data_IF_153958470093
#
_entry.id   IF_153958470093
#
_cell.length_a   1.000
_cell.length_b   1.000
_cell.length_c   1.000
_cell.angle_alpha   90.00
_cell.angle_beta   90.00
_cell.angle_gamma   90.00
#
_symmetry.space_group_name_H-M   'P 1'
#
loop_
_entity.id
_entity.type
_entity.pdbx_description
1 polymer ?
#
# COMPACT_ATOMS: atom_id res chain seq x y z
N UNK A 1 16.90 -10.34 19.90
CA UNK A 1 16.38 -9.72 18.73
C UNK A 1 16.60 -9.63 17.26
N UNK A 2 16.58 -10.15 16.72
CA UNK A 2 17.52 -10.33 15.21
C UNK A 2 18.22 -8.75 14.75
N UNK A 3 19.08 -8.40 14.20
CA UNK A 3 19.32 -7.03 14.00
C UNK A 3 18.44 -6.54 12.95
N UNK A 4 17.68 -5.27 13.26
CA UNK A 4 16.79 -4.68 11.76
C UNK A 4 17.51 -4.06 11.34
N UNK A 5 18.32 -3.28 10.04
CA UNK A 5 18.72 -2.04 9.50
C UNK A 5 17.74 -0.84 9.94
N UNK A 6 18.44 0.00 10.35
CA UNK A 6 17.78 1.67 10.51
C UNK A 6 16.79 1.74 9.81
N UNK A 7 16.68 1.30 8.05
CA UNK A 7 15.64 1.88 7.22
C UNK A 7 14.35 1.42 7.10
N UNK A 8 14.65 -0.14 7.73
CA UNK A 8 13.09 -1.02 8.18
C UNK A 8 12.64 -0.34 9.79
N UNK A 9 13.49 -0.08 10.53
CA UNK A 9 13.01 0.24 11.58
C UNK A 9 12.52 1.48 11.85
N UNK A 10 13.12 2.69 10.69
CA UNK A 10 12.67 4.13 10.91
C UNK A 10 11.51 4.31 9.82
N UNK A 11 11.38 2.90 9.48
CA UNK A 11 10.06 3.33 7.72
C UNK A 11 8.92 3.70 8.64
N UNK A 12 8.23 5.22 7.98
CA UNK A 12 7.23 6.00 8.56
C UNK A 12 6.05 4.81 8.74
N UNK A 13 5.32 4.94 9.86
CA UNK A 13 4.00 4.35 10.04
C UNK A 13 2.84 4.69 9.66
N UNK A 14 2.70 6.32 9.87
CA UNK A 14 1.82 7.44 9.94
C UNK A 14 2.15 8.41 8.87
N UNK A 15 1.36 9.01 8.67
CA UNK A 15 1.65 10.38 7.36
C UNK A 15 2.22 11.26 8.04
N UNK A 16 2.08 11.82 9.60
CA UNK A 16 2.82 12.84 10.13
C UNK A 16 4.47 12.18 10.15
N UNK A 17 4.79 10.88 10.16
CA UNK A 17 6.05 11.10 9.81
C UNK A 17 6.94 10.80 9.21
N UNK A 18 5.83 11.22 7.46
CA UNK A 18 6.79 10.83 6.07
C UNK A 18 7.21 13.17 6.65
N UNK A 19 8.82 12.27 6.08
CA UNK A 19 9.27 13.56 5.83
C UNK A 19 9.19 14.66 4.38
N UNK A 20 9.06 15.28 4.24
CA UNK A 20 8.82 16.87 2.69
C UNK A 20 7.69 16.27 1.88
N UNK A 21 6.88 15.28 2.36
CA UNK A 21 5.89 14.83 1.37
C UNK A 21 4.24 15.56 2.13
N UNK A 22 4.54 16.80 2.69
CA UNK A 22 3.26 16.85 3.12
C UNK A 22 1.47 17.33 2.28
N UNK A 23 2.31 18.04 1.44
CA UNK A 23 0.79 18.06 0.45
C UNK A 23 0.02 16.39 0.32
N UNK A 24 1.22 15.57 -0.25
CA UNK A 24 0.77 13.95 -0.79
C UNK A 24 -0.69 13.82 0.62
N UNK A 25 0.61 13.40 1.26
CA UNK A 25 0.02 13.24 2.74
C UNK A 25 -1.33 13.72 3.13
N UNK A 26 -1.85 15.17 3.11
CA UNK A 26 -2.61 15.77 2.95
C UNK A 26 -4.08 15.55 2.50
N UNK A 27 -3.39 15.55 1.28
CA UNK A 27 -4.28 15.18 0.29
C UNK A 27 -4.74 14.03 0.45
N UNK A 28 -4.21 12.86 0.75
CA UNK A 28 -4.89 11.18 1.28
C UNK A 28 -5.19 11.53 2.25
N UNK A 29 -5.24 12.12 3.12
CA UNK A 29 -5.87 12.06 4.65
C UNK A 29 -7.12 12.47 4.51
N UNK A 30 -7.20 13.93 3.37
CA UNK A 30 -8.52 14.37 3.38
C UNK A 30 -9.15 12.95 2.56
N UNK A 31 -8.69 12.63 1.60
CA UNK A 31 -9.65 11.55 1.08
C UNK A 31 -10.41 10.28 1.92
N UNK A 32 -9.55 10.04 2.63
CA UNK A 32 -10.05 9.22 3.67
C UNK A 32 -11.04 9.42 4.37
N UNK A 33 -10.92 10.76 5.18
CA UNK A 33 -11.92 11.42 5.81
C UNK A 33 -13.24 11.98 5.17
N UNK A 34 -13.25 11.73 3.83
CA UNK A 34 -14.12 12.19 3.02
C UNK A 34 -14.80 10.81 2.66
N UNK A 35 -14.10 9.55 2.66
CA UNK A 35 -14.87 8.50 2.00
C UNK A 35 -14.73 8.52 0.49
N UNK A 36 -13.89 9.34 -0.34
CA UNK A 36 -13.47 9.61 -1.90
C UNK A 36 -12.40 8.99 -2.12
N UNK A 37 -12.26 7.97 -1.88
CA UNK A 37 -11.33 6.40 -2.35
C UNK A 37 -11.08 6.26 -3.70
N UNK A 38 -10.13 6.29 -4.56
CA UNK A 38 -10.31 5.65 -6.15
C UNK A 38 -9.86 4.46 -5.97
N UNK A 39 -9.98 3.81 -6.87
CA UNK A 39 -9.76 2.45 -7.94
C UNK A 39 -8.51 1.97 -7.37
N UNK A 40 -7.58 2.94 -8.13
CA UNK A 40 -5.94 3.13 -8.34
C UNK A 40 -5.42 4.55 -8.31
N UNK A 41 -4.38 4.13 -7.49
CA UNK A 41 -2.59 5.37 -7.26
C UNK A 41 -1.62 4.75 -7.84
N UNK A 42 -1.35 6.15 -8.54
CA UNK A 42 0.27 5.86 -8.88
C UNK A 42 1.32 7.26 -8.26
N UNK A 43 1.72 5.95 -7.45
CA UNK A 43 2.89 6.96 -6.83
C UNK A 43 4.09 7.10 -8.10
N UNK A 44 4.47 7.89 -8.31
CA UNK A 44 5.67 8.87 -8.88
C UNK A 44 6.95 9.61 -7.90
N UNK A 45 8.08 9.50 -8.44
CA UNK A 45 9.13 9.80 -7.92
C UNK A 45 10.62 9.21 -7.77
N UNK A 46 11.34 9.54 -7.85
CA UNK A 46 12.98 9.14 -7.89
C UNK A 46 12.91 8.18 -6.71
N UNK A 47 14.20 7.12 -6.97
CA UNK A 47 14.20 6.16 -5.64
C UNK A 47 14.23 6.59 -4.27
N UNK A 48 14.07 6.35 -3.20
CA UNK A 48 13.62 6.50 -1.80
C UNK A 48 13.09 7.76 -1.12
N UNK A 49 12.32 8.70 -2.27
CA UNK A 49 11.30 9.48 -1.73
C UNK A 49 10.38 9.27 -0.94
N UNK A 50 10.19 7.73 -0.56
CA UNK A 50 9.15 7.21 0.18
C UNK A 50 7.91 7.04 -0.68
N UNK A 51 7.81 6.45 -1.98
CA UNK A 51 6.77 5.85 -3.02
C UNK A 51 6.19 4.91 -2.10
N UNK A 52 6.84 3.63 -2.08
CA UNK A 52 6.07 2.43 -1.08
C UNK A 52 6.20 2.32 0.15
N UNK A 53 6.33 3.20 0.96
CA UNK A 53 6.11 3.43 2.38
C UNK A 53 4.93 4.45 2.50
N UNK A 54 4.81 5.31 1.33
CA UNK A 54 3.24 6.17 1.66
C UNK A 54 2.12 5.12 1.19
N UNK A 55 2.58 4.40 0.21
CA UNK A 55 1.40 3.26 -0.33
C UNK A 55 0.85 2.34 1.03
N UNK A 56 1.98 1.77 1.66
CA UNK A 56 1.52 0.74 2.51
C UNK A 56 0.78 1.77 3.75
N UNK A 57 1.09 2.61 4.19
CA UNK A 57 0.51 3.82 4.94
C UNK A 57 -1.02 3.82 4.45
N UNK A 58 -1.16 4.34 3.20
CA UNK A 58 -2.36 4.49 3.08
C UNK A 58 -3.30 3.05 2.78
N UNK A 59 -2.95 2.32 2.40
CA UNK A 59 -2.97 0.71 2.41
C UNK A 59 -3.63 0.12 3.22
N UNK A 60 -2.94 0.92 4.99
CA UNK A 60 -3.36 0.49 5.95
C UNK A 60 -4.66 1.06 6.60
N UNK A 61 -4.32 2.44 6.12
CA UNK A 61 -5.27 3.40 6.83
C UNK A 61 -6.84 3.45 5.98
N UNK A 62 -7.05 3.07 4.65
CA UNK A 62 -8.42 2.31 3.71
C UNK A 62 -9.18 1.57 4.63
N UNK A 63 -8.28 0.30 5.16
CA UNK A 63 -8.65 -0.38 6.05
C UNK A 63 -9.38 -0.42 7.68
N UNK A 64 -8.34 0.91 7.99
CA UNK A 64 -8.40 1.53 9.24
C UNK A 64 -9.89 1.57 10.11
N UNK A 65 -10.16 0.76 10.91
CA UNK A 65 -11.63 0.68 11.58
C UNK A 65 -11.93 2.66 12.52
N UNK A 66 -10.52 2.92 12.92
CA UNK A 66 -10.53 4.07 13.72
C UNK A 66 -9.56 5.28 13.51
N UNK A 67 -9.46 5.89 11.99
CA UNK A 67 -8.48 6.55 11.46
C UNK A 67 -7.83 7.48 12.89
N UNK A 68 -6.88 7.86 12.33
CA UNK A 68 -5.85 9.08 13.29
C UNK A 68 -6.59 10.53 12.55
N UNK A 69 -6.69 11.89 14.04
CA UNK A 69 -7.45 12.69 13.15
C UNK A 69 -6.71 13.29 11.80
N UNK A 70 -5.40 12.68 11.10
CA UNK A 70 -4.66 13.10 10.57
C UNK A 70 -5.22 12.21 9.00
N UNK A 71 -5.69 11.33 9.51
CA UNK A 71 -6.31 10.22 8.48
C UNK A 71 -5.32 9.07 8.49
N UNK A 72 -3.59 9.00 8.96
CA UNK A 72 -3.33 7.92 9.42
C UNK A 72 -4.05 6.57 9.86
N UNK A 73 -3.53 5.34 9.66
CA UNK A 73 -4.02 4.32 10.33
C UNK A 73 -3.19 4.17 11.94
N UNK A 74 -4.48 4.01 12.74
CA UNK A 74 -4.36 3.55 14.42
C UNK A 74 -3.39 3.01 14.94
N UNK A 75 -2.81 1.75 13.67
CA UNK A 75 -2.02 0.55 13.87
C UNK A 75 -2.62 -0.17 15.29
N UNK A 76 -3.88 0.32 15.91
CA UNK A 76 -4.11 -0.49 17.59
C UNK A 76 -5.36 -1.54 17.01
N UNK A 77 -6.08 -1.17 15.98
CA UNK A 77 -7.32 -1.68 16.17
C UNK A 77 -7.15 -3.35 15.55
N UNK A 78 -7.73 -4.16 15.47
CA UNK A 78 -7.76 -5.41 14.74
C UNK A 78 -7.52 -5.37 13.58
N UNK A 79 -8.06 -4.56 12.90
CA UNK A 79 -7.89 -4.94 11.74
C UNK A 79 -6.61 -4.23 11.33
N UNK A 80 -6.18 -3.26 11.52
CA UNK A 80 -4.60 -2.72 11.59
C UNK A 80 -3.34 -3.59 12.19
N UNK A 81 -3.95 -4.58 13.54
CA UNK A 81 -2.65 -5.71 13.88
C UNK A 81 -2.91 -6.60 12.62
N UNK A 82 -3.73 -6.82 12.35
CA UNK A 82 -3.57 -8.42 11.36
C UNK A 82 -2.83 -7.49 10.44
N UNK A 83 -3.33 -6.47 9.64
CA UNK A 83 -2.68 -5.68 8.48
C UNK A 83 -1.35 -5.41 8.68
N UNK A 84 -0.67 -5.46 9.68
CA UNK A 84 0.31 -5.72 10.19
C UNK A 84 1.28 -6.78 9.82
N UNK A 85 0.50 -8.10 10.16
CA UNK A 85 1.37 -9.32 10.06
C UNK A 85 1.71 -9.69 8.46
N UNK A 86 3.31 -9.54 8.17
CA UNK A 86 3.46 -9.75 6.76
C UNK A 86 2.64 -11.42 6.32
N UNK A 87 2.26 -11.85 6.69
CA UNK A 87 1.55 -13.06 6.10
C UNK A 87 -0.20 -12.74 5.63
N UNK A 88 -0.69 -11.48 5.87
CA UNK A 88 -1.57 -11.10 6.10
C UNK A 88 -1.72 -11.08 4.51
N UNK A 89 -3.42 -11.97 3.62
CA UNK A 89 -3.57 -11.58 2.64
C UNK A 89 -4.57 -10.22 1.48
N UNK A 90 -4.86 -9.54 2.40
CA UNK A 90 -5.42 -8.55 2.39
C UNK A 90 -4.45 -7.43 1.91
N UNK A 91 -3.44 -6.84 1.79
CA UNK A 91 -2.64 -6.19 0.92
C UNK A 91 -1.63 -6.66 1.05
N UNK A 92 -1.72 -7.07 -0.95
CA UNK A 92 -0.11 -7.79 -1.21
C UNK A 92 0.76 -6.79 -2.16
N UNK A 93 1.98 -7.19 -1.93
CA UNK A 93 3.07 -6.19 -2.46
C UNK A 93 3.57 -7.33 -3.45
N UNK A 94 3.52 -6.23 -4.73
CA UNK A 94 4.14 -7.40 -5.84
C UNK A 94 5.63 -6.06 -6.15
N UNK A 95 6.89 -6.83 -6.44
CA UNK A 95 7.95 -6.44 -7.09
C UNK A 95 7.97 -6.78 -8.50
N UNK A 96 7.13 -5.57 -9.66
CA UNK A 96 7.24 -5.73 -11.14
C UNK A 96 8.35 -6.42 -11.45
N UNK A 97 9.58 -5.53 -10.71
CA UNK A 97 10.74 -5.98 -11.28
C UNK A 97 10.91 -7.76 -11.31
N UNK A 98 10.48 -8.14 -10.47
CA UNK A 98 11.04 -9.51 -10.19
C UNK A 98 9.51 -10.61 -11.02
N UNK A 99 8.12 -10.02 -11.39
CA UNK A 99 7.31 -10.03 -11.66
C UNK A 99 6.65 -9.45 -12.66
N UNK A 100 7.57 -9.50 -13.75
CA UNK A 100 7.41 -8.63 -15.13
C UNK A 100 6.44 -9.54 -16.33
N UNK A 101 5.97 -10.65 -16.41
CA UNK A 101 5.29 -11.38 -17.16
C UNK A 101 3.81 -11.23 -17.29
N UNK A 102 3.33 -11.76 -18.30
CA UNK A 102 1.92 -11.64 -18.59
C UNK A 102 1.11 -12.38 -17.75
N UNK A 103 1.45 -13.66 -16.98
CA UNK A 103 1.13 -14.54 -16.60
C UNK A 103 1.13 -14.42 -15.26
N UNK A 104 2.26 -13.91 -14.60
CA UNK A 104 2.07 -13.42 -13.16
C UNK A 104 1.00 -12.74 -12.93
N UNK A 105 0.51 -11.49 -13.74
CA UNK A 105 -0.56 -10.38 -13.79
C UNK A 105 -1.87 -11.10 -14.34
N UNK A 106 -1.79 -12.01 -14.86
CA UNK A 106 -2.98 -12.78 -14.97
C UNK A 106 -3.64 -13.78 -13.64
N UNK A 107 -2.24 -14.18 -13.04
CA UNK A 107 -2.58 -14.64 -11.83
C UNK A 107 -2.93 -13.91 -10.65
N UNK A 108 -2.60 -12.74 -10.79
CA UNK A 108 -3.26 -11.41 -10.22
C UNK A 108 -4.42 -11.14 -10.18
N UNK A 109 -4.64 -10.90 -11.37
CA UNK A 109 -6.05 -10.52 -11.87
C UNK A 109 -7.20 -11.64 -11.17
N UNK A 110 -6.49 -12.82 -11.70
CA UNK A 110 -7.78 -13.76 -11.13
C UNK A 110 -8.11 -13.89 -9.35
N UNK A 111 -6.97 -13.77 -8.90
CA UNK A 111 -6.96 -13.36 -7.40
C UNK A 111 -7.67 -12.19 -7.14
N UNK A 112 -7.76 -11.02 -7.57
CA UNK A 112 -8.71 -9.87 -7.63
C UNK A 112 -10.10 -10.29 -6.98
N UNK A 113 -10.75 -11.47 -8.04
CA UNK A 113 -12.14 -11.64 -7.78
C UNK A 113 -12.60 -12.10 -6.68
N UNK A 114 -11.74 -12.55 -5.32
CA UNK A 114 -11.95 -13.07 -4.28
C UNK A 114 -11.65 -12.11 -3.12
N UNK A 115 -13.32 -11.87 -2.51
CA UNK A 115 -13.44 -10.95 -1.74
C UNK A 115 -12.04 -10.94 -0.20
N UNK A 116 -11.71 -9.63 0.34
CA UNK A 116 -10.96 -9.76 1.44
C UNK A 116 -11.08 -10.19 2.52
N UNK A 117 -10.26 -11.21 2.95
CA UNK A 117 -10.42 -12.03 4.58
C UNK A 117 -10.99 -11.43 5.70
N UNK A 118 -10.20 -9.93 5.64
CA UNK A 118 -10.68 -9.34 7.21
C UNK A 118 -10.71 -8.39 7.15
N UNK A 119 -10.04 -7.40 5.73
CA UNK A 119 -10.47 -5.84 5.66
C UNK A 119 -11.08 -5.76 4.93
N UNK A 120 -11.87 -4.17 4.54
CA UNK A 120 -12.93 -3.71 3.87
C UNK A 120 -12.72 -3.44 2.18
N UNK A 121 -11.21 -3.61 2.10
CA UNK A 121 -10.34 -3.97 0.40
C UNK A 121 -9.17 -4.45 0.78
N UNK A 122 -9.49 -4.96 -0.14
CA UNK A 122 -7.80 -5.96 -0.87
C UNK A 122 -7.37 -4.62 -2.20
N UNK A 123 -6.06 -4.90 -0.77
CA UNK A 123 -4.96 -3.88 -1.93
C UNK A 123 -3.95 -4.58 -2.32
N UNK A 124 -3.78 -3.83 -3.63
CA UNK A 124 -2.38 -4.76 -4.55
C UNK A 124 -1.67 -3.28 -4.13
N UNK A 125 -0.40 -3.43 -4.30
CA UNK A 125 0.83 -2.41 -4.08
C UNK A 125 1.71 -3.20 -5.48
N UNK A 126 1.82 -2.35 -6.45
CA UNK A 126 2.41 -2.83 -7.83
C UNK A 126 3.96 -1.77 -7.34
N UNK A 127 4.66 -2.30 -7.17
CA UNK A 127 6.05 -1.60 -7.22
C UNK A 127 6.81 -1.74 -8.20
N UNK A 128 7.78 -0.73 -8.91
CA UNK A 128 8.08 -0.54 -9.97
C UNK A 128 7.53 -0.98 -11.20
N UNK A 129 6.19 -0.46 -11.64
CA UNK A 129 4.83 -0.99 -12.13
C UNK A 129 5.90 -0.95 -13.60
N UNK A 130 6.47 0.06 -14.01
CA UNK A 130 6.97 0.12 -15.08
C UNK A 130 8.08 -0.51 -15.99
N UNK A 131 8.80 -1.24 -14.87
CA UNK A 131 8.73 -2.82 -15.08
C UNK A 131 8.10 -4.03 -15.96
N UNK A 132 7.14 -3.78 -15.77
CA UNK A 132 6.19 -4.50 -16.26
C UNK A 132 6.42 -5.08 -17.83
N UNK A 133 6.29 -5.81 -18.22
CA UNK A 133 6.28 -6.05 -20.13
C UNK A 133 5.06 -5.29 -20.85
N UNK A 134 5.17 -4.81 -21.52
CA UNK A 134 4.14 -4.15 -22.84
C UNK A 134 2.61 -5.31 -22.40
N UNK A 135 3.16 -6.96 -22.53
CA UNK A 135 1.68 -7.55 -22.45
C UNK A 135 1.25 -7.60 -21.30
N UNK A 136 2.04 -7.80 -20.13
CA UNK A 136 1.83 -7.52 -18.90
C UNK A 136 0.41 -6.52 -18.47
N UNK A 137 1.43 -5.09 -18.88
CA UNK A 137 0.77 -4.44 -18.70
C UNK A 137 -1.14 -3.89 -19.12
N UNK A 138 -0.87 -4.52 -20.92
CA UNK A 138 -2.44 -4.73 -21.30
C UNK A 138 -3.26 -5.93 -20.89
N UNK A 139 -2.42 -6.20 -19.93
CA UNK A 139 -3.69 -7.57 -19.00
C UNK A 139 -4.18 -7.39 -17.81
N UNK A 140 -3.61 -5.98 -16.93
CA UNK A 140 -4.05 -5.55 -16.16
C UNK A 140 -5.42 -5.22 -15.57
#
# INVERSE_FOLDING_TARGET
>A
MAYVSLYRRFRPQTFDKVIGQGHITRTLGNQLKSGNISHAYLFTGSRGTGKTSVAKIFARAVNCLHPLADGSPCGECEICRELSNPANLDILEIDAASNNGVDEIRNLRDNVKYMPAVAKYKVYIVDEVHMLSAAAFNAL
#
